data_IF_522384144195
#
_entry.id   IF_522384144195
#
_cell.length_a   1.000
_cell.length_b   1.000
_cell.length_c   1.000
_cell.angle_alpha   90.00
_cell.angle_beta   90.00
_cell.angle_gamma   90.00
#
_symmetry.space_group_name_H-M   'P 1'
#
loop_
_entity.id
_entity.type
_entity.pdbx_description
1 polymer ?
#
# COMPACT_ATOMS: atom_id res chain seq x y z
N UNK A 1 -3.45 0.49 -10.09
CA UNK A 1 -3.07 1.50 -9.12
C UNK A 1 -3.61 2.37 -9.58
N UNK A 2 -4.07 2.44 -7.34
CA UNK A 2 -4.58 3.64 -7.82
C UNK A 2 -3.66 5.08 -7.63
N UNK A 3 -3.32 5.58 -8.80
CA UNK A 3 -2.31 6.75 -9.14
C UNK A 3 -2.90 8.01 -8.93
N UNK A 4 -3.08 9.16 -8.07
CA UNK A 4 -3.15 10.21 -8.17
C UNK A 4 -2.22 10.92 -9.13
N UNK A 5 -2.71 10.66 -10.70
CA UNK A 5 -2.20 11.51 -11.21
C UNK A 5 -3.35 12.77 -11.90
N UNK A 6 -2.64 13.63 -11.27
CA UNK A 6 -3.22 15.14 -11.50
C UNK A 6 -2.78 15.20 -13.12
N UNK A 7 -3.56 15.34 -13.64
CA UNK A 7 -3.70 15.51 -15.46
C UNK A 7 -2.75 17.24 -15.33
N UNK A 8 -1.89 17.61 -14.60
CA UNK A 8 -1.07 19.54 -15.29
C UNK A 8 0.16 18.82 -16.09
N UNK A 9 0.01 19.37 -16.90
CA UNK A 9 1.18 19.32 -17.67
C UNK A 9 2.67 19.34 -17.17
N UNK A 10 3.36 18.59 -17.02
CA UNK A 10 4.94 18.98 -17.29
C UNK A 10 5.50 19.07 -18.05
N UNK A 11 5.57 20.90 -18.77
CA UNK A 11 5.88 20.80 -19.94
C UNK A 11 6.57 22.50 -19.11
N UNK A 12 7.67 22.50 -18.89
CA UNK A 12 8.94 23.66 -19.02
C UNK A 12 8.31 24.81 -19.57
N UNK A 13 7.42 25.31 -18.55
CA UNK A 13 7.49 26.73 -19.16
C UNK A 13 7.51 27.39 -17.65
N UNK A 14 7.91 28.84 -17.36
CA UNK A 14 8.60 29.57 -16.27
C UNK A 14 7.65 30.72 -15.95
N UNK A 15 6.27 30.89 -16.57
CA UNK A 15 4.95 31.56 -16.21
C UNK A 15 4.29 30.70 -16.22
N UNK A 16 3.53 30.27 -14.82
CA UNK A 16 2.73 29.83 -14.29
C UNK A 16 2.27 29.66 -12.45
N UNK A 17 2.25 31.57 -11.88
CA UNK A 17 2.16 31.49 -10.90
C UNK A 17 0.54 31.04 -10.71
N UNK A 18 -0.10 30.94 -9.76
CA UNK A 18 -1.33 30.38 -9.28
C UNK A 18 -1.40 28.45 -9.12
N UNK A 19 -0.32 27.74 -8.71
CA UNK A 19 -0.96 26.67 -7.90
C UNK A 19 -1.12 26.68 -6.50
N UNK A 20 -1.97 26.42 -6.06
CA UNK A 20 -2.22 26.69 -4.53
C UNK A 20 -1.26 25.50 -4.13
N UNK A 21 -0.61 25.88 -2.98
CA UNK A 21 0.43 24.46 -2.63
C UNK A 21 0.42 23.42 -2.03
N UNK A 22 -1.05 23.14 -2.37
CA UNK A 22 -2.07 21.65 -1.81
C UNK A 22 -2.71 21.52 -2.44
N UNK A 23 -2.62 20.93 -4.13
CA UNK A 23 -3.59 20.11 -4.83
C UNK A 23 -3.81 19.14 -4.34
N UNK A 24 -3.13 18.34 -4.66
CA UNK A 24 -3.15 16.70 -3.93
C UNK A 24 -4.24 16.63 -2.88
N UNK A 25 -4.05 17.63 -2.23
CA UNK A 25 -4.41 17.28 -0.47
C UNK A 25 -5.69 17.28 -0.26
N UNK A 26 -6.90 17.48 -1.30
CA UNK A 26 -8.05 17.20 -0.95
C UNK A 26 -8.22 15.78 -1.44
N UNK A 27 -7.60 15.25 -2.01
CA UNK A 27 -7.38 13.81 -2.58
C UNK A 27 -7.04 12.30 -1.39
N UNK A 28 -5.94 12.89 -1.33
CA UNK A 28 -5.43 12.52 -0.06
C UNK A 28 -5.89 12.56 1.12
N UNK A 29 -6.29 13.69 1.33
CA UNK A 29 -7.18 13.66 2.74
C UNK A 29 -8.21 12.73 2.91
N UNK A 30 -9.08 12.30 1.49
CA UNK A 30 -10.41 11.64 1.55
C UNK A 30 -10.00 10.48 1.36
N UNK A 31 -9.02 10.07 0.77
CA UNK A 31 -8.24 8.85 0.76
C UNK A 31 -8.20 7.96 1.62
N UNK A 32 -6.91 8.64 2.29
CA UNK A 32 -6.96 8.42 4.23
C UNK A 32 -8.25 7.86 4.99
N UNK A 33 -9.14 9.10 4.90
CA UNK A 33 -11.07 8.74 5.32
C UNK A 33 -11.33 7.52 4.62
N UNK A 34 -11.17 6.93 3.31
CA UNK A 34 -11.49 5.81 2.76
C UNK A 34 -11.15 4.71 3.21
N UNK A 35 -10.20 4.93 3.34
CA UNK A 35 -9.07 3.69 4.04
C UNK A 35 -9.69 3.79 5.77
N UNK A 36 -9.88 4.66 6.19
CA UNK A 36 -10.07 4.53 7.90
C UNK A 36 -11.78 3.63 7.84
N UNK A 37 -12.34 4.10 6.71
CA UNK A 37 -13.96 4.09 6.74
C UNK A 37 -13.99 2.10 6.62
N UNK A 38 -13.32 2.00 5.56
CA UNK A 38 -13.91 0.75 5.16
C UNK A 38 -12.83 0.03 6.17
N UNK A 39 -12.19 -0.02 6.83
CA UNK A 39 -11.74 -0.75 7.61
C UNK A 39 -12.39 -0.88 9.31
N UNK A 40 -13.09 0.42 9.71
CA UNK A 40 -14.16 0.45 10.83
C UNK A 40 -15.58 0.21 10.26
N UNK A 41 -15.96 0.02 9.06
CA UNK A 41 -17.20 -0.06 8.66
C UNK A 41 -17.88 -1.36 9.36
N UNK A 42 -19.13 -1.19 9.69
CA UNK A 42 -20.11 -1.83 10.20
C UNK A 42 -20.78 -2.57 9.80
N UNK A 43 -21.05 -2.49 8.45
CA UNK A 43 -21.86 -3.30 7.52
C UNK A 43 -20.89 -4.46 7.16
N UNK A 44 -20.74 -5.85 7.59
CA UNK A 44 -20.38 -6.81 6.36
C UNK A 44 -20.12 -6.21 4.38
N UNK A 45 -19.05 -6.59 4.52
CA UNK A 45 -18.52 -6.22 3.58
C UNK A 45 -17.88 -7.15 2.87
N UNK A 46 -17.74 -7.79 1.57
CA UNK A 46 -17.08 -9.03 0.80
C UNK A 46 -16.18 -7.90 -0.01
N UNK A 47 -14.56 -8.28 -0.88
CA UNK A 47 -14.19 -8.13 -1.57
C UNK A 47 -14.40 -9.24 -2.73
N UNK A 48 -14.55 -9.30 -3.50
CA UNK A 48 -14.27 -10.56 -4.72
C UNK A 48 -13.44 -9.71 -5.47
N UNK A 49 -12.17 -10.72 -5.47
CA UNK A 49 -10.54 -10.02 -5.77
C UNK A 49 -10.84 -11.31 -7.23
N UNK A 50 -10.86 -10.85 -8.38
CA UNK A 50 -10.68 -11.65 -9.67
C UNK A 50 -9.70 -10.83 -10.28
N UNK A 51 -8.12 -10.97 -10.43
CA UNK A 51 -7.23 -10.54 -11.01
C UNK A 51 -5.97 -9.78 -10.07
N UNK A 52 -5.39 -8.78 -10.43
CA UNK A 52 -4.38 -7.87 -10.06
C UNK A 52 -5.24 -7.15 -8.87
N UNK A 53 -4.33 -6.86 -7.46
CA UNK A 53 -5.05 -6.19 -6.40
C UNK A 53 -3.74 -5.39 -5.57
N UNK A 54 -3.27 -4.75 -6.45
CA UNK A 54 -1.66 -3.92 -6.12
C UNK A 54 -1.73 -2.27 -5.57
N UNK A 55 -1.42 -2.03 -4.68
CA UNK A 55 -1.54 -0.50 -3.66
C UNK A 55 -3.02 -0.40 -3.40
N UNK A 56 -3.13 0.68 -4.02
CA UNK A 56 -4.72 0.97 -3.52
C UNK A 56 -5.58 0.33 -3.66
N UNK A 57 -5.58 -0.83 -4.62
CA UNK A 57 -6.14 -1.77 -4.92
C UNK A 57 -6.25 -3.11 -3.52
N UNK A 58 -5.24 -2.84 -3.30
CA UNK A 58 -4.97 -3.83 -2.23
C UNK A 58 -5.97 -3.61 -0.43
N UNK A 59 -5.87 -2.00 -0.65
CA UNK A 59 -6.69 -1.19 0.47
C UNK A 59 -8.19 -1.22 0.75
N UNK A 60 -8.41 -1.80 -0.51
CA UNK A 60 -10.47 -2.08 -0.83
C UNK A 60 -10.07 -3.65 -0.19
N UNK A 61 -9.28 -4.05 -0.37
CA UNK A 61 -9.71 -6.16 0.07
C UNK A 61 -9.01 -6.15 1.50
N UNK A 62 -7.74 -6.20 1.87
CA UNK A 62 -6.98 -6.47 2.94
C UNK A 62 -7.60 -6.21 4.22
N UNK A 63 -8.68 -5.13 4.50
CA UNK A 63 -9.08 -4.68 5.40
C UNK A 63 -10.44 -5.06 5.82
N UNK A 64 -11.22 -5.95 4.47
CA UNK A 64 -12.50 -5.91 4.78
C UNK A 64 -12.81 -7.09 5.60
N UNK A 65 -14.09 -7.54 5.97
CA UNK A 65 -14.48 -8.27 6.78
C UNK A 65 -14.19 -10.00 6.11
N UNK A 66 -14.65 -9.41 4.76
CA UNK A 66 -14.09 -10.58 3.79
C UNK A 66 -13.82 -10.36 2.22
N UNK A 67 -12.82 -11.20 2.70
CA UNK A 67 -11.38 -10.75 0.87
C UNK A 67 -11.82 -12.66 0.58
N UNK A 68 -12.50 -12.43 -0.71
CA UNK A 68 -12.14 -14.13 -1.48
C UNK A 68 -11.35 -13.44 -2.66
N UNK A 69 -10.56 -14.36 -2.72
CA UNK A 69 -9.91 -14.26 -3.60
C UNK A 69 -9.75 -15.42 -5.24
N UNK A 70 -9.08 -15.50 -5.81
CA UNK A 70 -9.08 -16.89 -6.89
C UNK A 70 -7.81 -16.77 -7.44
N UNK A 71 -7.77 -18.33 -8.31
CA UNK A 71 -6.78 -18.61 -9.12
C UNK A 71 -5.91 -17.49 -9.23
N UNK A 72 -6.60 -16.72 -10.26
CA UNK A 72 -6.13 -15.47 -10.78
C UNK A 72 -5.57 -14.14 -9.75
N UNK A 73 -5.96 -14.16 -8.87
CA UNK A 73 -5.64 -13.28 -8.07
C UNK A 73 -4.15 -13.03 -7.94
N UNK A 74 -3.56 -11.77 -8.38
CA UNK A 74 -2.01 -11.45 -7.85
C UNK A 74 -1.85 -10.23 -7.35
N UNK A 75 -1.56 -10.32 -6.04
CA UNK A 75 -1.72 -8.89 -4.73
C UNK A 75 0.33 -8.31 -4.76
N UNK A 76 0.36 -7.13 -4.31
CA UNK A 76 1.26 -6.74 -4.32
C UNK A 76 1.53 -5.25 -3.87
N UNK A 77 2.26 -5.08 -2.73
CA UNK A 77 3.05 -3.43 -2.40
C UNK A 77 3.69 -2.73 -2.91
N UNK A 78 3.72 -2.88 -4.22
CA UNK A 78 5.02 -2.28 -4.77
C UNK A 78 5.55 -0.62 -4.67
N UNK A 79 5.01 -0.37 -3.87
CA UNK A 79 5.39 1.61 -3.57
C UNK A 79 6.56 1.86 -3.87
N UNK A 80 6.99 0.86 -2.85
CA UNK A 80 8.97 1.38 -2.23
C UNK A 80 9.47 1.84 -4.16
N UNK A 81 9.28 0.63 -4.79
CA UNK A 81 9.83 0.50 -6.15
C UNK A 81 9.51 1.52 -6.70
N UNK A 82 8.80 2.14 -7.18
CA UNK A 82 8.78 3.94 -7.84
C UNK A 82 9.03 5.25 -7.17
N UNK A 83 10.02 4.76 -5.68
CA UNK A 83 10.15 5.87 -5.09
C UNK A 83 8.89 6.66 -3.70
N UNK A 84 7.84 5.79 -3.56
CA UNK A 84 6.65 5.84 -2.84
C UNK A 84 7.12 5.24 -1.46
N UNK A 85 5.98 5.19 -0.45
CA UNK A 85 6.06 4.92 1.11
C UNK A 85 4.88 3.75 0.93
N UNK A 86 5.14 2.59 2.10
CA UNK A 86 3.46 2.14 1.74
C UNK A 86 2.77 2.74 2.64
N UNK A 87 1.37 2.66 1.61
CA UNK A 87 0.35 3.71 2.02
C UNK A 87 -0.94 2.93 2.53
N UNK A 88 -2.08 3.72 2.68
CA UNK A 88 -3.03 3.12 2.63
C UNK A 88 -3.89 1.87 3.63
N UNK A 89 -3.26 2.19 4.68
CA UNK A 89 -3.16 1.35 6.18
C UNK A 89 -2.24 0.42 6.12
N UNK A 90 -1.39 0.48 4.77
CA UNK A 90 -0.60 -0.96 4.58
C UNK A 90 0.71 -1.01 5.66
N UNK A 91 1.01 0.30 6.36
CA UNK A 91 1.87 -0.02 7.58
C UNK A 91 1.62 -0.53 8.86
N UNK A 92 0.00 -0.38 8.75
CA UNK A 92 -0.64 -1.37 9.83
C UNK A 92 -0.59 -2.81 9.29
N UNK A 93 -1.56 -3.35 8.65
CA UNK A 93 -1.40 -4.64 8.13
C UNK A 93 -0.28 -5.04 8.19
N UNK A 94 0.96 -5.03 7.43
CA UNK A 94 1.74 -5.43 7.30
C UNK A 94 2.13 -5.34 8.43
N UNK A 95 2.72 -4.91 9.60
CA UNK A 95 3.00 -5.22 11.15
C UNK A 95 2.36 -5.79 11.60
N UNK A 96 1.13 -6.66 11.71
CA UNK A 96 0.54 -7.45 11.78
C UNK A 96 0.68 -9.00 11.32
N UNK A 97 1.63 -8.92 10.31
CA UNK A 97 1.88 -10.34 9.81
C UNK A 97 3.07 -10.93 10.17
N UNK A 98 3.02 -12.18 10.65
CA UNK A 98 3.73 -13.00 11.04
C UNK A 98 5.16 -12.82 10.99
N UNK A 99 6.18 -12.63 12.40
CA UNK A 99 7.61 -12.20 11.80
C UNK A 99 7.92 -11.29 11.13
N UNK A 100 8.45 -11.24 10.19
CA UNK A 100 9.22 -10.26 9.35
C UNK A 100 8.33 -10.41 8.05
N UNK A 101 7.17 -11.23 7.92
CA UNK A 101 7.19 -11.29 6.75
C UNK A 101 6.06 -9.71 5.89
N UNK A 102 5.66 -9.07 6.63
CA UNK A 102 5.49 -7.54 6.55
C UNK A 102 6.57 -6.52 5.93
N UNK A 103 7.62 -6.86 6.43
CA UNK A 103 8.71 -5.95 6.00
C UNK A 103 9.24 -6.59 5.04
N UNK A 104 9.09 -7.93 5.05
CA UNK A 104 9.43 -8.47 3.48
C UNK A 104 8.84 -7.84 2.13
N UNK A 105 7.81 -8.29 2.22
CA UNK A 105 6.66 -7.93 1.49
C UNK A 105 6.61 -6.27 0.93
N UNK A 106 6.62 -5.24 1.93
CA UNK A 106 6.26 -4.09 1.99
C UNK A 106 7.74 -3.34 0.96
N UNK A 107 9.21 -4.27 1.31
CA UNK A 107 10.68 -3.52 0.86
C UNK A 107 10.54 -4.07 -0.30
N UNK A 108 10.47 -5.20 -0.69
CA UNK A 108 10.70 -5.94 -2.14
C UNK A 108 9.20 -6.05 -3.01
N UNK A 109 8.19 -5.56 -2.82
CA UNK A 109 6.96 -5.73 -3.43
C UNK A 109 7.10 -7.16 -4.08
N UNK A 110 7.36 -8.05 -3.11
CA UNK A 110 7.15 -9.49 -3.73
C UNK A 110 5.25 -9.86 -3.75
N UNK A 111 5.14 -10.54 -4.94
CA UNK A 111 3.80 -10.83 -5.78
C UNK A 111 3.16 -12.11 -4.59
N UNK A 112 2.49 -12.26 -4.37
CA UNK A 112 1.18 -13.15 -3.40
C UNK A 112 0.31 -13.77 -4.52
N UNK A 113 -0.20 -14.82 -5.02
CA UNK A 113 -0.75 -15.49 -5.61
C UNK A 113 -2.00 -15.90 -4.50
N UNK A 114 -3.34 -15.97 -5.17
CA UNK A 114 -4.52 -16.08 -4.16
C UNK A 114 -4.57 -17.21 -2.83
N UNK A 115 -3.95 -18.29 -3.10
CA UNK A 115 -3.44 -19.43 -2.52
C UNK A 115 -2.91 -18.65 -0.91
N UNK A 116 -1.50 -18.09 -1.36
CA UNK A 116 -0.87 -17.51 -0.70
C UNK A 116 -1.36 -16.24 0.20
N UNK A 117 -1.82 -15.60 -0.40
CA UNK A 117 -2.67 -14.39 0.01
C UNK A 117 -3.77 -15.27 1.34
N UNK A 118 -4.41 -16.11 1.18
CA UNK A 118 -5.24 -16.62 2.47
C UNK A 118 -4.30 -17.11 3.23
N UNK A 119 -3.10 -18.25 2.96
CA UNK A 119 -2.43 -18.80 3.77
C UNK A 119 -1.63 -17.74 4.72
N UNK A 120 -1.09 -16.47 4.07
CA UNK A 120 -0.65 -15.02 4.86
C UNK A 120 -2.02 -14.49 6.03
N UNK A 121 -3.01 -14.89 5.50
CA UNK A 121 -3.81 -13.71 6.29
C UNK A 121 -4.52 -12.25 5.95
N UNK A 122 -3.79 -12.32 4.93
CA UNK A 122 -4.24 -11.37 4.10
C UNK A 122 -5.35 -11.13 2.60
N UNK A 123 -5.86 -12.22 2.55
CA UNK A 123 -7.31 -12.79 2.31
C UNK A 123 -7.98 -13.85 3.31
N UNK A 124 -9.09 -13.94 2.98
CA UNK A 124 -9.79 -14.22 3.90
C UNK A 124 -10.53 -16.10 3.39
N UNK A 125 -10.95 -16.13 2.06
CA UNK A 125 -11.33 -17.44 1.54
C UNK A 125 -11.29 -17.24 -0.02
N UNK A 126 -10.41 -18.47 -0.45
CA UNK A 126 -10.70 -18.42 -2.18
C UNK A 126 -11.31 -19.69 -2.48
N UNK A 127 -11.64 -19.30 -3.50
CA UNK A 127 -12.79 -19.28 -4.56
C UNK A 127 -12.38 -19.85 -5.84
N UNK A 128 -12.73 -21.28 -6.43
CA UNK A 128 -12.36 -20.86 -8.25
C UNK A 128 -12.82 -20.18 -9.07
N UNK A 129 -11.91 -19.47 -9.86
CA UNK A 129 -12.82 -18.36 -10.88
C UNK A 129 -14.11 -18.44 -11.29
N UNK A 130 -14.51 -20.06 -11.72
CA UNK A 130 -15.48 -20.46 -12.41
C UNK A 130 -16.69 -20.12 -11.39
N UNK A 131 -16.86 -20.47 -10.37
CA UNK A 131 -17.73 -20.07 -9.31
C UNK A 131 -17.85 -18.40 -8.44
N UNK A 132 -17.16 -18.05 -9.09
CA UNK A 132 -17.59 -16.47 -8.82
C UNK A 132 -18.50 -15.94 -8.59
N UNK A 133 -19.10 -16.16 -10.57
CA UNK A 133 -20.12 -15.30 -10.83
C UNK A 133 -21.80 -16.25 -9.73
N UNK A 134 -21.62 -17.56 -9.60
CA UNK A 134 -22.52 -17.87 -8.63
C UNK A 134 -22.62 -17.50 -7.17
N UNK A 135 -21.30 -17.27 -6.52
CA UNK A 135 -21.06 -16.80 -5.43
C UNK A 135 -21.86 -15.39 -4.96
N UNK A 136 -21.26 -14.81 -6.14
CA UNK A 136 -22.00 -13.32 -6.35
C UNK A 136 -23.41 -13.10 -6.34
N UNK A 137 -23.84 -13.93 -6.62
CA UNK A 137 -25.83 -14.12 -7.01
C UNK A 137 -26.71 -14.80 -5.75
N UNK A 138 -25.95 -15.84 -5.07
CA UNK A 138 -26.03 -16.47 -3.88
C UNK A 138 -25.53 -14.98 -2.61
N UNK A 139 -24.66 -14.49 -3.24
CA UNK A 139 -24.77 -13.06 -1.92
C UNK A 139 -25.84 -12.03 -2.17
N UNK A 140 -26.23 -11.69 -3.31
CA UNK A 140 -27.35 -11.16 -3.29
C UNK A 140 -28.74 -11.53 -3.35
N UNK A 141 -28.85 -12.78 -3.09
CA UNK A 141 -30.13 -13.47 -2.78
C UNK A 141 -30.14 -13.48 -1.06
N UNK A 142 -28.99 -13.14 -0.60
CA UNK A 142 -29.47 -13.64 1.08
C UNK A 142 -30.43 -12.73 1.91
N UNK A 143 -30.62 -11.21 1.10
CA UNK A 143 -31.33 -10.29 1.64
C UNK A 143 -31.21 -10.24 2.93
N UNK A 144 -30.28 -10.41 3.62
CA UNK A 144 -29.69 -9.86 4.64
C UNK A 144 -27.74 -9.46 4.64
N UNK A 145 -27.59 -8.50 5.65
CA UNK A 145 -26.20 -8.30 5.67
C UNK A 145 -25.14 -9.14 7.13
N UNK A 146 -26.46 -9.99 7.59
CA UNK A 146 -25.37 -10.58 8.78
C UNK A 146 -24.16 -11.47 8.71
N UNK A 147 -22.99 -11.19 9.11
CA UNK A 147 -22.10 -11.89 9.24
C UNK A 147 -21.39 -13.26 9.16
N UNK A 148 -22.80 -13.75 9.95
CA UNK A 148 -22.72 -15.69 9.61
C UNK A 148 -23.44 -15.51 8.50
N UNK A 149 -24.50 -15.27 8.15
CA UNK A 149 -24.60 -15.87 7.34
C UNK A 149 -24.00 -15.66 5.93
N UNK A 150 -23.30 -14.51 5.76
CA UNK A 150 -22.66 -13.92 4.79
C UNK A 150 -21.39 -15.03 4.61
N UNK A 151 -20.90 -15.55 5.82
CA UNK A 151 -19.96 -16.24 6.15
C UNK A 151 -19.92 -17.67 5.69
N UNK A 152 -21.33 -17.87 5.97
CA UNK A 152 -21.71 -19.40 5.75
C UNK A 152 -22.16 -19.52 3.95
N UNK A 153 -22.67 -18.11 2.96
CA UNK A 153 -22.29 -18.54 1.69
C UNK A 153 -20.95 -18.69 1.05
N UNK A 154 -20.27 -17.66 1.61
CA UNK A 154 -18.97 -17.70 1.29
C UNK A 154 -17.90 -19.14 1.36
N UNK A 155 -18.25 -19.92 2.41
CA UNK A 155 -17.96 -21.27 2.96
C UNK A 155 -18.50 -22.11 2.06
N UNK A 156 -19.54 -21.93 1.82
CA UNK A 156 -20.11 -23.12 0.98
C UNK A 156 -19.34 -23.30 -0.67
N UNK A 157 -18.81 -22.30 -1.13
CA UNK A 157 -17.96 -21.95 -2.39
C UNK A 157 -16.29 -22.12 -2.18
N UNK A 158 -16.21 -21.91 -1.22
CA UNK A 158 -14.58 -22.20 -0.92
C UNK A 158 -14.39 -23.15 -1.19
N UNK A 159 -12.59 -23.19 -1.25
CA UNK A 159 -11.93 -24.70 -1.31
C UNK A 159 -10.93 -24.27 -0.35
N UNK A 160 -10.51 -25.33 0.76
CA UNK A 160 -8.91 -25.48 1.42
C UNK A 160 -7.78 -25.04 0.44
N UNK A 161 -7.15 -23.95 1.10
CA UNK A 161 -5.84 -23.79 0.57
C UNK A 161 -4.64 -24.45 1.41
N UNK A 162 -3.52 -24.67 -0.06
CA UNK A 162 -2.19 -24.92 0.55
C UNK A 162 -1.65 -24.42 -0.07
N UNK A 163 -0.23 -23.25 0.50
CA UNK A 163 1.18 -22.67 -0.40
C UNK A 163 1.22 -23.79 -1.45
N UNK A 164 1.78 -23.68 -2.65
CA UNK A 164 3.00 -24.59 -3.35
C UNK A 164 3.76 -24.76 -3.23
N UNK A 165 4.74 -25.55 -3.32
CA UNK A 165 6.03 -26.12 -2.66
C UNK A 165 7.63 -24.73 -2.62
N UNK A 166 6.82 -24.36 -3.73
CA UNK A 166 8.05 -23.07 -4.26
C UNK A 166 7.34 -21.88 -3.38
N UNK A 167 6.17 -22.12 -2.72
CA UNK A 167 5.67 -20.75 -2.21
C UNK A 167 6.73 -19.69 -1.54
N UNK A 168 6.52 -18.77 -1.56
CA UNK A 168 7.43 -17.47 -0.30
C UNK A 168 7.15 -18.10 0.73
N UNK A 169 6.20 -18.06 1.09
CA UNK A 169 5.85 -18.53 2.73
C UNK A 169 6.77 -19.72 3.30
N UNK A 170 7.12 -20.66 2.01
CA UNK A 170 8.45 -21.91 2.85
C UNK A 170 9.39 -21.12 3.53
N UNK A 171 9.71 -20.07 2.79
CA UNK A 171 11.10 -19.16 2.91
C UNK A 171 10.83 -18.32 4.15
N UNK A 172 9.80 -18.65 5.14
CA UNK A 172 9.40 -18.18 6.61
C UNK A 172 10.71 -17.45 7.34
N UNK A 173 11.21 -18.70 7.24
CA UNK A 173 12.39 -18.99 8.36
C UNK A 173 13.63 -17.98 7.73
N UNK A 174 14.14 -17.83 6.60
CA UNK A 174 14.87 -17.26 6.12
C UNK A 174 14.97 -15.53 5.94
N UNK A 175 13.22 -15.12 5.23
CA UNK A 175 12.49 -14.20 5.73
C UNK A 175 12.74 -13.67 7.05
N UNK A 176 12.75 -14.29 8.04
CA UNK A 176 12.43 -13.60 9.43
C UNK A 176 13.63 -13.61 9.80
N UNK A 177 15.16 -14.10 9.42
CA UNK A 177 16.82 -14.00 9.96
C UNK A 177 17.01 -12.91 8.92
N UNK A 178 16.51 -12.68 7.94
CA UNK A 178 17.24 -11.25 7.06
C UNK A 178 16.56 -10.05 7.25
N UNK A 179 15.20 -10.02 7.30
CA UNK A 179 14.37 -8.79 7.57
C UNK A 179 14.15 -8.50 8.86
N UNK A 180 14.79 -9.35 10.03
CA UNK A 180 14.64 -9.03 11.09
C UNK A 180 15.78 -7.83 12.00
N UNK A 181 17.26 -7.88 10.94
CA UNK A 181 18.07 -6.87 11.15
C UNK A 181 17.73 -5.38 11.14
N UNK A 182 18.86 -4.50 11.58
CA UNK A 182 17.75 -3.17 12.25
C UNK A 182 18.21 -2.16 11.27
N UNK A 183 18.53 -1.92 9.53
CA UNK A 183 18.82 -1.19 8.82
C UNK A 183 18.52 -2.00 7.47
N UNK A 184 18.61 -1.17 6.19
CA UNK A 184 18.44 -1.79 5.16
C UNK A 184 19.73 -2.44 4.56
N UNK A 185 20.99 -1.63 5.02
CA UNK A 185 22.25 -1.87 4.59
C UNK A 185 22.13 -3.58 5.64
N UNK A 186 21.90 -3.56 6.91
CA UNK A 186 22.15 -4.94 7.49
C UNK A 186 21.05 -6.19 6.31
N UNK A 187 19.83 -5.48 6.53
CA UNK A 187 19.22 -6.78 5.64
C UNK A 187 19.80 -6.93 4.18
N UNK A 188 20.30 -6.68 3.56
CA UNK A 188 21.24 -6.86 2.16
C UNK A 188 22.08 -7.57 2.49
N UNK A 189 22.81 -7.17 3.16
CA UNK A 189 24.13 -7.79 4.18
C UNK A 189 23.65 -9.48 4.22
N UNK A 190 22.57 -9.51 5.26
CA UNK A 190 21.82 -10.80 5.44
C UNK A 190 21.85 -11.29 4.60
N UNK A 191 21.01 -10.89 3.18
CA UNK A 191 20.34 -11.55 2.25
C UNK A 191 21.13 -11.94 1.37
N UNK A 192 22.45 -11.08 1.11
CA UNK A 192 23.69 -11.71 0.09
C UNK A 192 24.34 -12.90 1.09
N UNK A 193 24.62 -13.19 2.21
CA UNK A 193 25.21 -14.17 3.02
C UNK A 193 24.27 -15.65 3.01
N UNK A 194 22.89 -15.19 2.63
CA UNK A 194 22.04 -16.29 2.50
C UNK A 194 22.06 -16.76 0.92
N UNK A 195 22.21 -15.80 -0.05
CA UNK A 195 21.99 -16.52 -1.08
C UNK A 195 22.62 -17.50 -1.96
N UNK A 196 23.90 -17.90 -1.51
CA UNK A 196 24.91 -19.13 -1.49
C UNK A 196 24.36 -20.17 -1.02
N UNK A 197 23.23 -20.29 -0.07
CA UNK A 197 23.07 -21.98 0.23
C UNK A 197 22.23 -21.93 -0.25
N UNK A 198 21.84 -23.66 -0.26
CA UNK A 198 21.04 -24.14 -1.04
C UNK A 198 19.33 -24.26 -0.73
N UNK A 199 18.84 -24.28 -1.77
CA UNK A 199 17.38 -23.45 -1.44
C UNK A 199 16.78 -22.13 -1.33
N UNK A 200 17.66 -21.72 -1.55
CA UNK A 200 17.60 -19.62 -1.41
C UNK A 200 17.94 -18.61 -2.85
N UNK A 201 17.73 -19.79 -4.12
CA UNK A 201 18.16 -18.68 -5.07
C UNK A 201 17.02 -17.88 -5.64
N UNK A 202 15.91 -17.97 -4.60
CA UNK A 202 14.53 -16.61 -5.01
C UNK A 202 15.65 -15.40 -4.37
N UNK A 203 16.70 -15.31 -3.27
CA UNK A 203 17.17 -14.07 -2.72
C UNK A 203 17.42 -13.44 -4.08
N UNK A 204 18.55 -14.04 -4.41
CA UNK A 204 19.06 -13.17 -5.75
C UNK A 204 18.34 -12.47 -6.79
N UNK A 205 16.98 -12.73 -6.87
CA UNK A 205 15.99 -11.98 -7.31
C UNK A 205 15.23 -10.71 -6.64
N UNK A 206 15.50 -10.71 -4.95
CA UNK A 206 15.20 -10.20 -4.28
C UNK A 206 16.03 -8.90 -4.27
N UNK A 207 17.62 -9.18 -4.40
CA UNK A 207 18.56 -8.67 -3.87
C UNK A 207 18.52 -7.71 -5.26
N UNK A 208 18.35 -8.38 -6.42
CA UNK A 208 18.36 -7.34 -7.68
C UNK A 208 17.05 -6.16 -7.18
N UNK A 209 16.13 -6.14 -7.16
CA UNK A 209 14.55 -5.87 -6.91
C UNK A 209 15.12 -4.49 -6.02
N UNK A 210 15.34 -4.67 -4.78
CA UNK A 210 15.75 -4.11 -3.85
C UNK A 210 16.97 -2.92 -3.88
N UNK A 211 17.78 -3.69 -4.81
CA UNK A 211 19.05 -2.74 -5.46
C UNK A 211 18.65 -1.65 -5.58
N UNK A 212 17.40 -2.11 -7.20
CA UNK A 212 16.79 -0.76 -8.05
C UNK A 212 15.50 0.07 -7.57
N UNK A 213 15.97 0.12 -6.14
CA UNK A 213 14.40 0.54 -5.74
C UNK A 213 15.11 1.66 -4.87
N UNK A 214 14.06 3.24 -5.00
CA UNK A 214 14.51 4.17 -4.20
C UNK A 214 15.18 4.19 -3.14
N UNK A 215 16.57 4.24 -2.44
CA UNK A 215 17.40 4.21 -1.12
C UNK A 215 16.36 5.02 -0.27
N UNK A 216 15.58 6.20 -0.22
CA UNK A 216 15.13 6.54 0.60
C UNK A 216 13.15 5.95 0.93
N UNK A 217 12.79 5.80 -0.10
CA UNK A 217 12.01 5.08 -0.24
C UNK A 217 12.14 3.72 0.88
N UNK A 218 13.19 2.66 0.62
CA UNK A 218 13.68 1.73 1.38
C UNK A 218 13.46 2.06 2.91
N UNK A 219 13.96 3.18 3.27
CA UNK A 219 14.11 3.43 4.69
C UNK A 219 13.12 3.90 5.11
N UNK A 220 11.92 4.75 4.37
CA UNK A 220 10.89 4.98 4.73
C UNK A 220 9.88 3.92 5.18
N UNK A 221 9.90 2.62 4.09
CA UNK A 221 8.91 1.69 4.55
C UNK A 221 9.12 1.16 5.52
N UNK A 222 10.51 0.67 5.80
CA UNK A 222 11.25 -0.02 6.71
C UNK A 222 10.60 0.68 8.26
N UNK A 223 11.09 1.53 8.18
CA UNK A 223 10.41 2.32 9.39
C UNK A 223 9.26 2.75 9.60
N UNK A 224 7.99 2.99 8.37
CA UNK A 224 6.74 2.93 8.89
C UNK A 224 5.99 1.33 9.41
N UNK A 225 6.34 0.15 8.74
CA UNK A 225 6.08 -0.88 8.69
C UNK A 225 6.64 -1.30 10.45
N UNK A 226 7.75 -0.82 10.84
CA UNK A 226 8.42 -1.06 12.10
C UNK A 226 7.19 -0.24 13.13
N UNK A 227 7.20 1.08 13.11
CA UNK A 227 6.55 1.55 13.70
C UNK A 227 5.40 1.27 14.03
N UNK A 228 4.07 0.73 13.15
CA UNK A 228 2.93 0.44 12.95
C UNK A 228 2.93 -1.06 14.04
N UNK A 229 3.74 -1.14 14.18
CA UNK A 229 3.43 -2.75 15.59
C UNK A 229 3.29 -2.19 16.73
N UNK A 230 3.50 -0.91 17.17
CA UNK A 230 3.21 -0.30 18.27
C UNK A 230 2.34 0.71 18.60
N UNK A 231 1.56 0.97 16.92
CA UNK A 231 0.28 2.16 16.82
C UNK A 231 -0.82 1.15 16.34
N UNK A 232 -1.84 1.67 16.93
CA UNK A 232 -3.35 2.18 16.14
C UNK A 232 -3.56 2.69 14.89
N UNK A 233 -4.31 1.51 13.94
CA UNK A 233 -4.86 1.74 12.82
C UNK A 233 -4.51 3.65 12.56
N UNK A 234 -5.38 4.28 13.00
CA UNK A 234 -5.73 5.65 13.47
C UNK A 234 -4.13 6.37 13.43
N UNK A 235 -3.13 6.00 14.16
CA UNK A 235 -1.87 6.55 13.93
C UNK A 235 -1.47 6.27 13.17
N UNK A 236 -1.10 4.91 12.54
CA UNK A 236 -0.95 4.25 11.28
C UNK A 236 -0.90 5.36 10.22
N UNK A 237 -2.43 5.34 10.23
CA UNK A 237 -3.00 6.81 8.68
C UNK A 237 -2.54 7.68 8.92
N UNK A 238 -2.32 8.69 10.53
CA UNK A 238 -1.35 10.12 10.69
C UNK A 238 -0.74 9.86 9.76
N UNK A 239 0.89 8.72 10.53
CA UNK A 239 1.81 9.03 9.90
C UNK A 239 1.85 8.60 8.34
N UNK A 240 0.90 7.81 7.94
CA UNK A 240 1.08 7.52 6.09
C UNK A 240 0.84 8.47 5.68
N UNK A 241 -0.09 9.47 5.83
CA UNK A 241 -0.69 11.17 5.82
C UNK A 241 0.75 11.93 5.38
N UNK A 242 1.15 12.08 6.27
CA UNK A 242 2.32 12.69 7.13
C UNK A 242 3.22 12.15 5.96
N UNK A 243 3.71 11.54 5.70
CA UNK A 243 5.07 10.71 4.56
C UNK A 243 4.37 10.85 2.68
N UNK A 244 2.67 10.62 2.78
CA UNK A 244 1.98 11.11 1.59
C UNK A 244 2.37 12.51 1.07
N UNK A 245 2.06 13.14 1.82
CA UNK A 245 2.09 14.69 2.07
C UNK A 245 3.40 15.27 1.74
N UNK A 246 4.36 14.89 2.23
CA UNK A 246 6.15 15.33 2.60
C UNK A 246 6.75 15.14 1.51
N UNK A 247 6.41 13.54 0.89
CA UNK A 247 6.50 13.17 -0.18
C UNK A 247 5.74 13.93 -1.88
N UNK A 248 4.89 14.03 -1.91
CA UNK A 248 4.10 14.76 -2.75
C UNK A 248 4.73 16.38 -2.89
N UNK A 249 5.28 16.79 -1.94
CA UNK A 249 5.80 17.89 -1.91
C UNK A 249 7.10 18.09 -1.71
N UNK A 250 7.96 16.79 -2.74
CA UNK A 250 9.39 16.61 -2.54
C UNK A 250 10.02 17.11 -1.60
N UNK A 251 9.42 16.74 -0.10
CA UNK A 251 10.17 17.56 0.83
C UNK A 251 11.49 16.32 1.51
N UNK A 252 11.42 15.34 1.12
CA UNK A 252 13.00 14.42 1.12
C UNK A 252 13.74 14.77 0.05
N UNK A 253 12.83 13.91 -1.24
CA UNK A 253 13.25 13.45 -2.24
C UNK A 253 11.85 13.94 -3.50
N UNK A 254 12.85 13.50 -4.85
CA UNK A 254 12.12 13.59 -5.93
C UNK A 254 11.96 12.43 -6.42
N UNK A 255 12.40 11.59 -6.16
CA UNK A 255 12.12 9.73 -6.27
C UNK A 255 10.74 9.31 -6.38
N UNK A 256 9.69 9.59 -6.20
CA UNK A 256 8.46 9.29 -6.43
C UNK A 256 8.31 9.61 -7.77
N UNK A 257 8.47 11.12 -8.09
CA UNK A 257 8.02 11.18 -9.29
C UNK A 257 9.09 10.76 -10.37
N UNK A 258 10.36 10.43 -10.48
CA UNK A 258 11.17 9.99 -11.30
C UNK A 258 10.66 8.24 -11.13
N UNK A 259 10.65 7.87 -10.06
CA UNK A 259 10.10 6.53 -10.32
C UNK A 259 8.82 6.27 -11.42
N UNK A 260 7.72 7.43 -10.92
CA UNK A 260 6.57 7.54 -12.30
C UNK A 260 7.03 7.80 -13.62
N UNK A 261 7.76 8.93 -13.89
CA UNK A 261 8.63 8.71 -15.36
C UNK A 261 9.22 7.65 -15.33
N UNK A 262 9.89 6.88 -14.68
CA UNK A 262 10.50 5.72 -15.18
C UNK A 262 9.70 4.48 -15.44
N UNK A 263 8.77 4.17 -14.58
CA UNK A 263 7.91 2.86 -14.95
C UNK A 263 6.46 3.34 -15.95
N UNK A 264 6.43 4.14 -15.83
CA UNK A 264 4.68 4.29 -16.26
C UNK A 264 4.85 5.33 -17.62
N UNK A 265 5.45 6.59 -17.40
CA UNK A 265 5.58 7.38 -18.68
C UNK A 265 6.64 6.87 -19.56
N UNK A 266 7.49 7.39 -19.26
CA UNK A 266 9.20 6.97 -20.25
C UNK A 266 9.07 5.73 -20.41
N UNK A 267 8.46 4.84 -19.45
CA UNK A 267 9.08 3.18 -19.33
C UNK A 267 10.50 2.68 -19.29
N UNK A 268 11.42 3.00 -19.38
CA UNK A 268 13.00 2.87 -19.77
C UNK A 268 13.36 2.12 -18.58
N UNK A 269 12.19 1.65 -17.59
CA UNK A 269 13.03 0.77 -16.08
C UNK A 269 14.44 1.49 -15.54
N UNK A 270 14.94 2.58 -15.68
CA UNK A 270 16.26 3.11 -15.40
C UNK A 270 16.00 4.31 -14.63
N UNK A 271 15.15 4.45 -13.36
CA UNK A 271 15.23 5.52 -12.62
C UNK A 271 16.55 6.37 -12.07
N UNK A 272 16.40 7.59 -12.03
CA UNK A 272 17.79 8.32 -10.77
C UNK A 272 17.26 8.59 -9.92
N UNK A 273 17.85 7.92 -8.99
CA UNK A 273 16.93 7.98 -7.36
C UNK A 273 18.32 9.07 -7.06
N UNK A 274 17.60 10.04 -6.31
CA UNK A 274 18.18 11.16 -5.83
C UNK A 274 18.08 11.25 -4.26
N UNK A 275 18.74 10.88 -3.05
CA UNK A 275 20.36 10.22 -3.42
C UNK A 275 20.28 8.96 -3.89
N UNK A 276 21.39 8.69 -4.43
CA UNK A 276 21.54 7.28 -5.34
C UNK A 276 22.20 6.16 -4.64
N UNK A 277 22.26 6.21 -3.37
CA UNK A 277 22.60 5.08 -2.55
C UNK A 277 22.20 5.37 -0.99
N UNK A 278 22.03 4.45 -0.24
CA UNK A 278 21.45 3.90 1.19
C UNK A 278 22.57 4.82 2.21
N UNK A 279 23.37 5.10 1.60
CA UNK A 279 24.79 5.81 2.84
C UNK A 279 24.43 7.56 2.44
N UNK A 280 23.62 7.63 1.70
CA UNK A 280 23.67 9.30 1.28
C UNK A 280 21.88 9.56 1.57
N UNK A 281 21.33 8.81 2.61
CA UNK A 281 20.07 9.08 2.63
C UNK A 281 19.65 9.78 3.75
N UNK A 282 19.83 11.11 4.04
CA UNK A 282 19.95 12.09 5.26
C UNK A 282 18.51 11.73 6.14
N UNK A 283 18.92 10.96 7.06
CA UNK A 283 18.66 11.07 8.95
C UNK A 283 17.91 11.83 9.24
N UNK A 284 18.23 13.05 9.01
CA UNK A 284 17.52 14.50 9.40
C UNK A 284 16.55 15.04 8.72
N UNK A 285 16.33 14.36 7.04
CA UNK A 285 14.82 14.35 6.35
C UNK A 285 14.10 13.37 6.90
N UNK A 286 14.85 12.26 7.00
CA UNK A 286 13.94 11.40 7.37
C UNK A 286 13.05 11.49 8.46
N UNK A 287 13.54 11.84 9.73
CA UNK A 287 13.34 12.17 10.98
C UNK A 287 12.24 13.40 10.88
N UNK A 288 12.80 14.16 9.89
CA UNK A 288 11.18 15.25 9.37
C UNK A 288 10.09 14.82 8.94
N UNK A 289 10.68 14.14 7.93
CA UNK A 289 9.02 13.26 7.31
C UNK A 289 8.10 12.50 8.01
N UNK A 290 8.48 12.37 9.32
CA UNK A 290 7.50 11.66 10.22
C UNK A 290 7.04 12.67 11.39
N UNK A 291 7.72 13.50 11.21
CA UNK A 291 7.41 14.52 12.12
C UNK A 291 5.75 14.58 12.29
N UNK A 292 5.01 14.94 13.17
CA UNK A 292 3.83 15.39 13.33
C UNK A 292 3.44 16.83 12.30
N UNK A 293 2.41 16.88 11.97
CA UNK A 293 1.92 17.97 11.49
C UNK A 293 1.37 18.75 12.45
N UNK A 294 1.07 20.39 12.49
CA UNK A 294 0.24 21.50 13.43
C UNK A 294 -0.92 20.54 13.55
N UNK A 295 -1.71 20.58 14.21
CA UNK A 295 -3.09 19.83 15.15
C UNK A 295 -4.06 20.09 13.64
N UNK A 296 -4.24 21.34 13.55
CA UNK A 296 -5.44 21.73 12.59
C UNK A 296 -4.58 20.82 10.89
N UNK A 297 -3.59 20.90 10.68
CA UNK A 297 -2.90 20.28 8.98
C UNK A 297 -2.83 18.69 9.22
N UNK A 298 -3.04 18.20 9.99
CA UNK A 298 -3.03 16.71 10.64
C UNK A 298 -4.35 15.48 10.13
N UNK A 299 -3.96 14.78 9.96
CA UNK A 299 -5.49 13.55 9.21
C UNK A 299 -6.43 13.64 10.32
N UNK A 300 -7.19 14.64 10.43
CA UNK A 300 -8.61 14.13 11.69
C UNK A 300 -9.21 12.88 11.42
N UNK A 301 -8.92 11.43 11.88
CA UNK A 301 -10.02 10.98 12.02
C UNK A 301 -10.62 10.83 13.18
N UNK A 302 -12.11 10.81 13.31
CA UNK A 302 -12.95 10.01 14.32
C UNK A 302 -12.59 9.01 15.16
N UNK A 303 -12.25 9.44 16.55
CA UNK A 303 -11.94 8.12 17.70
C UNK A 303 -13.04 8.04 18.25
N UNK A 304 -14.18 8.17 17.75
CA UNK A 304 -15.57 7.67 17.89
C UNK A 304 -16.93 7.53 16.82
N UNK A 305 -17.28 6.69 17.28
CA UNK A 305 -19.04 6.99 16.23
C UNK A 305 -19.98 7.97 16.62
N UNK A 306 -19.51 8.56 17.16
CA UNK A 306 -20.47 10.05 17.64
C UNK A 306 -19.97 11.24 16.07
N UNK A 307 -18.81 10.69 15.34
CA UNK A 307 -18.03 11.73 14.35
C UNK A 307 -17.78 10.66 13.27
N UNK A 308 -18.69 10.11 12.86
CA UNK A 308 -19.05 9.13 11.68
C UNK A 308 -19.44 10.83 10.47
N UNK A 309 -18.37 10.71 9.86
CA UNK A 309 -18.58 12.13 8.69
C UNK A 309 -19.71 11.93 7.88
N UNK A 310 -20.80 13.10 8.35
CA UNK A 310 -21.60 13.71 8.01
C UNK A 310 -22.08 14.60 7.28
N UNK A 311 -20.70 15.38 6.57
CA UNK A 311 -20.59 16.18 5.39
C UNK A 311 -19.04 16.85 4.48
N UNK A 312 -19.02 16.94 3.57
CA UNK A 312 -18.67 17.15 2.40
C UNK A 312 -16.80 17.68 2.83
N UNK A 313 -16.27 17.33 2.14
CA UNK A 313 -14.61 17.63 1.72
C UNK A 313 -14.33 19.84 2.44
N UNK A 314 -15.40 20.42 2.28
CA UNK A 314 -15.97 21.70 2.80
C UNK A 314 -15.87 21.80 3.83
N UNK A 315 -15.82 21.12 4.79
CA UNK A 315 -15.78 21.17 6.31
C UNK A 315 -14.22 20.77 6.58
N UNK A 316 -13.59 20.67 6.30
CA UNK A 316 -12.13 20.25 6.57
C UNK A 316 -10.94 21.51 7.17
N UNK A 317 -10.38 21.64 7.65
CA UNK A 317 -9.33 22.90 8.10
C UNK A 317 -8.84 23.33 6.86
N UNK A 318 -8.76 22.10 5.40
CA UNK A 318 -8.27 22.85 4.29
C UNK A 318 -8.73 23.13 3.34
N UNK A 319 -10.35 22.97 3.42
CA UNK A 319 -11.69 23.59 2.39
C UNK A 319 -11.45 25.29 3.02
N UNK A 320 -11.10 25.68 4.22
CA UNK A 320 -10.82 27.00 4.76
C UNK A 320 -9.74 27.62 4.14
N UNK A 321 -8.61 27.29 3.61
CA UNK A 321 -7.32 27.70 2.86
C UNK A 321 -7.90 27.40 1.43
N UNK A 322 -8.42 27.10 0.44
CA UNK A 322 -8.57 26.56 -0.55
C UNK A 322 -9.69 27.86 -1.10
N UNK A 323 -9.64 28.66 -1.13
CA UNK A 323 -10.96 29.98 -1.47
C UNK A 323 -11.71 29.68 -3.09
N UNK A 324 -12.90 29.08 -2.85
CA UNK A 324 -13.92 28.73 -4.40
C UNK A 324 -13.09 28.75 -5.56
N UNK A 325 -11.93 27.31 -6.04
CA UNK A 325 -11.74 26.70 -6.92
C UNK A 325 -12.77 25.38 -7.24
N UNK A 326 -13.34 25.02 -7.98
CA UNK A 326 -14.41 23.47 -8.37
C UNK A 326 -13.62 23.29 -9.34
N UNK A 327 -12.37 22.70 -9.10
CA UNK A 327 -11.49 21.79 -9.87
C UNK A 327 -12.69 20.18 -9.61
N UNK A 328 -12.95 19.71 -11.32
CA UNK A 328 -13.39 18.31 -11.43
C UNK A 328 -12.32 17.28 -11.24
N UNK A 329 -12.66 16.14 -10.63
CA UNK A 329 -11.03 15.20 -10.87
C UNK A 329 -11.66 14.08 -10.94
N UNK A 330 -10.94 13.82 -12.00
CA UNK A 330 -11.01 11.87 -12.32
C UNK A 330 -9.91 11.65 -11.65
N UNK A 331 -10.54 10.26 -11.25
CA UNK A 331 -9.73 9.12 -10.29
C UNK A 331 -9.07 8.44 -12.24
N UNK A 332 -7.88 7.76 -12.83
CA UNK A 332 -7.26 7.25 -13.13
C UNK A 332 -6.33 6.01 -12.11
N UNK A 333 -7.67 4.58 -12.79
CA UNK A 333 -6.94 3.54 -12.78
C UNK A 333 -6.33 3.04 -13.81
N UNK A 334 -4.68 3.23 -13.32
CA UNK A 334 -4.20 2.88 -14.74
C UNK A 334 -3.36 1.40 -14.13
N UNK A 335 -3.98 0.32 -15.31
CA UNK A 335 -3.26 -1.04 -15.18
C UNK A 335 -1.59 -1.13 -15.67
N UNK A 336 -0.82 -1.36 -13.97
CA UNK A 336 0.30 -1.64 -14.72
C UNK A 336 0.70 -2.99 -15.13
N UNK A 337 1.34 -3.23 -16.49
CA UNK A 337 1.11 -4.12 -17.06
C UNK A 337 2.26 -5.40 -16.14
N UNK A 338 1.92 -6.26 -16.34
CA UNK A 338 2.15 -7.40 -15.51
C UNK A 338 3.25 -8.05 -15.86
N UNK A 339 4.14 -7.06 -16.31
CA UNK A 339 5.49 -7.43 -16.69
C UNK A 339 7.15 -7.20 -15.48
N UNK A 340 6.43 -6.58 -15.12
CA UNK A 340 7.34 -5.97 -13.80
C UNK A 340 7.86 -6.95 -12.89
#
# INVERSE_FOLDING_TARGET
MCLIITKGSVFHDHKFSFWTEDSCLEVVYRYYWLCHHIETYKKTQVALVHGISMGGGAALMVPMKFSVVTEKTVFATPEASFGFHTDCGFSYSHSCLPGHLGEFLALTGARLNGKELVAAGLATHFVSSEKIVELEKRLISLNSGDENAVRSVIEEFSSEVKPDEDSILNKQSVIDECFSKNSIEEIIKSLEAEANKEGNGWIATVLKGMKRTSPTALKIVLRSVRDGRNETLSECLKKEFRLTMNILRSTISEDMYEGIRALTVDKDNAPKWDPPSLDKVDDGKLDLVFQPFEKNLELQIPESEACRWAGKYENSAYAFQIGQYKTAWVLLVSELDATL
#
